data_IF_981289360635
#
_entry.id   IF_981289360635
#
_cell.length_a   1.000
_cell.length_b   1.000
_cell.length_c   1.000
_cell.angle_alpha   90.00
_cell.angle_beta   90.00
_cell.angle_gamma   90.00
#
_symmetry.space_group_name_H-M   'P 1'
#
loop_
_entity.id
_entity.type
_entity.pdbx_description
1 polymer ?
#
# COMPACT_ATOMS: atom_id res chain seq x y z
N UNK A 1 17.47 -45.48 12.70
CA UNK A 1 16.67 -44.86 12.06
C UNK A 1 16.69 -43.49 11.74
N UNK A 2 17.67 -42.83 11.81
CA UNK A 2 17.76 -40.87 12.00
C UNK A 2 17.74 -40.14 10.36
N UNK A 3 16.02 -39.64 10.45
CA UNK A 3 15.70 -39.10 9.38
C UNK A 3 16.25 -38.13 9.57
N UNK A 4 17.30 -37.29 8.53
CA UNK A 4 17.33 -35.97 8.45
C UNK A 4 16.44 -35.02 7.74
N UNK A 5 15.26 -34.05 8.71
CA UNK A 5 14.74 -33.52 8.34
C UNK A 5 15.74 -32.22 7.03
N UNK A 6 15.81 -32.30 5.92
CA UNK A 6 16.57 -31.21 5.32
C UNK A 6 15.22 -30.40 5.40
N UNK A 7 16.03 -29.53 6.26
CA UNK A 7 15.39 -27.98 5.96
C UNK A 7 15.56 -27.37 4.39
N UNK A 8 14.23 -27.57 3.78
CA UNK A 8 13.78 -27.19 2.21
C UNK A 8 13.55 -25.64 2.69
N UNK A 9 14.55 -24.78 2.96
CA UNK A 9 14.67 -23.28 2.49
C UNK A 9 14.48 -23.15 0.92
N UNK A 10 13.10 -23.62 0.85
CA UNK A 10 12.31 -23.12 0.00
C UNK A 10 12.37 -21.43 -0.44
N UNK A 11 13.30 -20.77 -1.19
CA UNK A 11 13.51 -19.72 -1.51
C UNK A 11 11.83 -19.01 -2.28
N UNK A 12 11.31 -19.25 -1.75
CA UNK A 12 10.19 -18.39 -2.36
C UNK A 12 9.94 -17.31 -2.57
N UNK A 13 9.79 -16.95 -4.00
CA UNK A 13 10.05 -15.99 -4.50
C UNK A 13 8.72 -14.86 -4.40
N UNK A 14 8.68 -14.40 -3.14
CA UNK A 14 7.59 -13.89 -2.08
C UNK A 14 7.55 -12.25 -2.97
N UNK A 15 5.76 -12.04 -2.95
CA UNK A 15 5.66 -10.42 -3.89
C UNK A 15 4.55 -9.95 -2.99
N UNK A 16 4.20 -8.84 -3.35
CA UNK A 16 3.14 -8.22 -2.71
C UNK A 16 2.07 -8.45 -3.75
N UNK A 17 0.85 -8.69 -3.34
CA UNK A 17 -0.56 -8.18 -3.47
C UNK A 17 -1.02 -7.50 -2.68
N UNK A 18 -1.60 -5.94 -2.88
CA UNK A 18 -1.91 -5.63 -1.80
C UNK A 18 -3.34 -4.47 -1.90
N UNK A 19 -4.28 -4.54 -1.00
CA UNK A 19 -5.22 -3.68 -1.85
C UNK A 19 -5.60 -2.50 -0.71
N UNK A 20 -5.44 -0.99 -1.27
CA UNK A 20 -5.22 0.02 -1.05
C UNK A 20 -6.22 0.59 -1.03
N UNK A 21 -7.19 1.06 0.26
CA UNK A 21 -8.59 2.04 0.87
C UNK A 21 -7.34 2.95 0.58
N UNK A 22 -8.34 4.36 -0.43
CA UNK A 22 -7.66 5.51 -0.26
C UNK A 22 -9.28 6.27 -0.14
N UNK A 23 -9.06 7.17 -0.21
CA UNK A 23 -9.84 8.48 0.28
C UNK A 23 -9.28 9.87 -0.41
N UNK A 24 -10.00 11.18 -0.94
CA UNK A 24 -9.81 12.31 -1.23
C UNK A 24 -10.97 12.99 -0.89
N UNK A 25 -11.45 14.20 -1.10
CA UNK A 25 -12.41 14.97 -0.67
C UNK A 25 -14.06 14.88 -1.11
N UNK A 26 -13.45 13.61 -2.17
CA UNK A 26 -14.96 13.20 -3.02
C UNK A 26 -15.32 12.09 -2.84
N UNK A 27 -14.95 11.04 -2.95
CA UNK A 27 -15.07 9.80 -2.29
C UNK A 27 -14.26 8.57 -2.20
N UNK A 28 -14.32 7.74 -1.85
CA UNK A 28 -13.47 6.05 -1.35
C UNK A 28 -12.96 5.69 -2.82
N UNK A 29 -12.02 5.19 -2.77
CA UNK A 29 -11.62 4.03 -3.76
C UNK A 29 -10.55 2.63 -3.41
N UNK A 30 -10.75 1.73 -3.70
CA UNK A 30 -9.79 0.46 -3.30
C UNK A 30 -8.79 0.43 -4.79
N UNK A 31 -7.59 0.49 -4.60
CA UNK A 31 -6.65 0.62 -5.45
C UNK A 31 -5.85 -0.96 -4.78
N UNK A 32 -5.38 -1.85 -6.01
CA UNK A 32 -4.58 -3.06 -6.21
C UNK A 32 -3.02 -2.34 -6.42
N UNK A 33 -2.07 -2.74 -5.33
CA UNK A 33 -0.85 -2.18 -5.83
C UNK A 33 -0.17 -3.53 -6.22
N UNK A 34 1.02 -3.98 -7.04
CA UNK A 34 1.94 -5.13 -6.67
C UNK A 34 2.98 -4.52 -6.33
N UNK A 35 3.91 -5.44 -6.81
CA UNK A 35 5.45 -5.22 -5.98
C UNK A 35 6.14 -3.93 -5.99
N UNK A 36 6.43 -3.51 -7.05
CA UNK A 36 6.97 -2.49 -6.95
C UNK A 36 6.25 -1.15 -6.31
N UNK A 37 4.92 -1.26 -6.14
CA UNK A 37 4.10 0.39 -5.80
C UNK A 37 3.96 0.15 -3.92
N UNK A 38 3.76 -1.59 -4.25
CA UNK A 38 3.81 -1.66 -2.50
C UNK A 38 4.87 -1.36 -1.84
N UNK A 39 6.30 -2.26 -2.43
CA UNK A 39 7.80 -1.96 -1.93
C UNK A 39 7.84 0.20 -1.51
N UNK A 40 7.30 0.68 -2.50
CA UNK A 40 7.61 1.97 -2.36
C UNK A 40 6.45 2.51 -1.24
N UNK A 41 5.15 2.26 -0.77
CA UNK A 41 4.54 2.58 0.18
C UNK A 41 5.09 2.01 1.74
N UNK A 42 5.38 0.29 1.66
CA UNK A 42 5.81 0.27 2.84
C UNK A 42 7.21 0.40 3.30
N UNK A 43 8.13 0.45 2.26
CA UNK A 43 9.59 0.66 2.61
C UNK A 43 10.76 -0.33 2.25
N UNK A 44 10.01 -1.51 2.66
CA UNK A 44 10.98 -3.02 2.96
C UNK A 44 10.38 -4.08 1.69
N UNK A 45 11.54 -4.51 1.05
CA UNK A 45 10.80 -5.94 0.27
C UNK A 45 9.64 -7.05 1.38
N UNK A 46 9.03 -7.71 0.44
CA UNK A 46 8.15 -8.17 1.06
C UNK A 46 9.03 -9.49 1.79
N UNK A 47 10.06 -10.01 1.45
CA UNK A 47 10.59 -11.25 2.05
C UNK A 47 11.46 -10.91 3.79
N UNK A 48 11.70 -9.06 3.96
CA UNK A 48 11.99 -8.60 4.82
C UNK A 48 10.81 -8.59 5.63
N UNK A 49 9.75 -7.79 5.10
CA UNK A 49 8.31 -8.09 5.83
C UNK A 49 8.15 -8.98 6.43
N UNK A 50 7.83 -10.03 6.17
CA UNK A 50 7.52 -11.85 6.14
C UNK A 50 8.55 -12.11 7.35
N UNK A 51 9.66 -11.91 7.35
CA UNK A 51 11.05 -12.17 8.36
C UNK A 51 10.36 -11.19 9.47
N UNK A 52 10.22 -10.42 9.22
CA UNK A 52 9.25 -9.27 10.57
C UNK A 52 8.45 -9.90 11.39
N UNK A 53 7.66 -10.27 10.13
CA UNK A 53 5.83 -10.58 10.86
C UNK A 53 6.05 -11.86 11.62
N UNK A 54 7.06 -12.74 11.61
CA UNK A 54 7.06 -14.15 12.09
C UNK A 54 8.40 -14.30 13.33
N UNK A 55 9.31 -12.97 13.28
CA UNK A 55 10.03 -12.90 14.51
C UNK A 55 9.20 -11.79 15.60
N UNK A 56 8.70 -10.83 15.12
CA UNK A 56 7.82 -10.08 16.21
C UNK A 56 6.68 -9.23 15.07
N UNK A 57 5.17 -9.95 15.64
CA UNK A 57 4.13 -9.24 14.81
C UNK A 57 4.04 -7.51 14.71
N UNK A 58 4.50 -7.22 16.45
CA UNK A 58 4.23 -5.53 17.01
C UNK A 58 5.03 -4.93 16.23
N UNK A 59 5.97 -4.94 15.82
CA UNK A 59 6.71 -4.25 14.85
C UNK A 59 6.39 -4.28 12.83
N UNK A 60 5.76 -5.77 13.24
CA UNK A 60 4.96 -5.79 11.91
C UNK A 60 3.79 -4.85 11.81
N UNK A 61 2.66 -4.48 12.76
CA UNK A 61 2.13 -3.91 12.80
C UNK A 61 2.58 -2.57 12.62
N UNK A 62 3.31 -1.89 13.12
CA UNK A 62 4.06 -0.70 13.40
C UNK A 62 4.23 -0.16 12.18
N UNK A 63 4.64 -0.98 11.30
CA UNK A 63 5.36 -0.68 9.76
C UNK A 63 3.99 -0.60 8.73
N UNK A 64 3.56 -1.37 9.11
CA UNK A 64 1.94 -1.29 7.95
C UNK A 64 1.42 0.17 8.97
N UNK A 65 0.57 0.35 10.18
CA UNK A 65 0.33 2.07 10.23
C UNK A 65 1.21 2.53 10.03
N UNK A 66 2.30 2.70 10.34
CA UNK A 66 3.45 4.17 9.49
C UNK A 66 3.20 4.17 7.83
N UNK A 67 2.89 2.69 7.02
CA UNK A 67 3.00 3.35 5.73
C UNK A 67 1.42 3.86 5.36
N UNK A 68 0.37 4.00 6.29
CA UNK A 68 -0.68 4.47 6.35
C UNK A 68 -1.31 5.80 6.20
N UNK A 69 -1.63 6.77 6.28
CA UNK A 69 -2.12 8.11 6.57
C UNK A 69 -0.84 9.33 5.80
N UNK A 70 -0.67 8.94 4.40
CA UNK A 70 -0.03 9.74 3.93
C UNK A 70 -0.75 10.04 1.94
N UNK A 71 -0.31 11.30 2.14
CA UNK A 71 -0.98 12.00 0.94
C UNK A 71 -0.06 11.81 -0.18
N UNK A 72 -0.44 11.18 -1.22
CA UNK A 72 -0.04 9.95 -2.55
C UNK A 72 -0.57 10.73 -3.49
N UNK A 73 -0.14 10.85 -4.53
CA UNK A 73 -0.39 11.37 -6.07
C UNK A 73 -0.39 9.46 -6.63
N UNK A 74 -1.25 8.34 -7.22
CA UNK A 74 -1.13 7.92 -7.68
C UNK A 74 -1.64 7.80 -9.48
N UNK A 75 -0.81 7.11 -10.20
CA UNK A 75 -1.42 7.02 -11.34
C UNK A 75 -1.95 5.40 -11.47
N UNK A 76 -3.30 5.64 -11.73
CA UNK A 76 -4.04 4.04 -11.77
C UNK A 76 -4.57 3.99 -13.29
N UNK A 77 -4.28 2.75 -13.61
CA UNK A 77 -5.37 2.28 -14.75
C UNK A 77 -6.72 1.34 -14.08
N UNK A 78 -7.31 1.78 -14.94
CA UNK A 78 -8.97 1.10 -14.54
C UNK A 78 -9.44 -0.06 -15.54
N UNK A 79 -9.15 -1.08 -15.43
CA UNK A 79 -9.93 -2.07 -16.20
C UNK A 79 -11.05 -2.93 -15.54
N UNK A 80 -12.11 -3.34 -16.50
CA UNK A 80 -12.94 -3.74 -16.22
C UNK A 80 -12.68 -5.33 -17.32
N UNK A 81 -13.20 -6.67 -15.91
CA UNK A 81 -12.84 -8.35 -16.67
C UNK A 81 -14.12 -8.67 -16.19
N UNK A 82 -14.12 -9.71 -16.77
CA UNK A 82 -15.43 -10.71 -17.11
C UNK A 82 -14.92 -11.53 -16.45
N UNK A 83 -15.50 -12.65 -15.07
CA UNK A 83 -15.28 -13.48 -14.53
C UNK A 83 -16.70 -14.38 -14.34
N UNK A 84 -17.10 -15.03 -15.36
CA UNK A 84 -17.97 -15.99 -15.52
C UNK A 84 -19.28 -14.65 -16.12
N UNK A 85 -20.10 -14.46 -15.02
CA UNK A 85 -21.22 -13.61 -15.46
C UNK A 85 -20.85 -12.42 -14.46
N UNK A 86 -20.15 -12.33 -14.43
CA UNK A 86 -20.05 -10.87 -13.23
C UNK A 86 -18.90 -10.30 -14.37
N UNK A 87 -18.71 -8.88 -14.48
CA UNK A 87 -18.03 -7.55 -14.75
C UNK A 87 -17.96 -7.23 -13.07
N UNK A 88 -16.18 -7.43 -13.03
CA UNK A 88 -15.72 -6.29 -12.13
C UNK A 88 -14.91 -5.33 -12.65
N UNK A 89 -14.72 -4.00 -12.12
CA UNK A 89 -13.81 -3.22 -12.01
C UNK A 89 -12.64 -2.92 -11.40
N UNK A 90 -11.47 -3.02 -11.92
CA UNK A 90 -9.92 -3.68 -11.20
C UNK A 90 -9.14 -1.99 -11.73
N UNK A 91 -9.51 -1.24 -10.36
CA UNK A 91 -8.20 -0.11 -10.45
C UNK A 91 -6.80 -0.69 -9.49
N UNK A 92 -5.62 -0.41 -10.80
CA UNK A 92 -4.51 -1.03 -10.49
C UNK A 92 -3.90 0.15 -10.48
N UNK A 93 -2.24 0.68 -9.61
CA UNK A 93 -1.83 1.40 -9.42
C UNK A 93 -0.58 0.76 -10.62
N UNK A 94 -0.72 1.91 -11.92
CA UNK A 94 0.65 1.97 -12.41
C UNK A 94 2.02 2.32 -12.02
N UNK A 95 1.98 3.55 -10.93
CA UNK A 95 3.44 4.00 -10.29
C UNK A 95 2.51 5.04 -9.47
N UNK A 96 3.49 5.52 -8.38
CA UNK A 96 3.60 6.48 -7.29
C UNK A 96 4.33 7.72 -7.89
N UNK A 97 3.69 9.01 -7.84
CA UNK A 97 4.96 10.16 -8.06
C UNK A 97 4.58 10.67 -6.47
N UNK A 98 6.04 10.45 -6.18
CA UNK A 98 6.69 11.08 -5.15
C UNK A 98 6.50 12.64 -5.51
N UNK A 99 5.86 13.34 -4.82
CA UNK A 99 6.10 14.94 -4.73
C UNK A 99 7.32 15.43 -4.49
N UNK A 100 7.96 16.20 -5.21
CA UNK A 100 9.01 17.04 -4.48
C UNK A 100 8.42 18.13 -4.13
N UNK A 101 7.52 17.84 -3.13
CA UNK A 101 7.23 19.35 -2.68
C UNK A 101 7.59 19.24 -0.69
N UNK A 102 8.92 19.55 -0.77
CA UNK A 102 9.43 20.80 0.42
C UNK A 102 7.72 21.07 0.69
N UNK A 103 7.26 20.42 2.20
CA UNK A 103 6.03 21.17 2.67
C UNK A 103 6.89 22.40 2.95
N UNK A 104 5.88 23.55 2.79
CA UNK A 104 5.87 24.43 3.08
C UNK A 104 4.76 24.55 3.90
N UNK A 105 4.50 24.94 5.21
CA UNK A 105 3.43 25.14 6.23
C UNK A 105 2.20 25.89 5.42
N UNK A 106 1.40 25.48 4.55
CA UNK A 106 0.06 25.91 4.41
C UNK A 106 -0.64 25.98 6.12
N UNK A 107 -0.06 27.83 6.38
CA UNK A 107 -0.77 28.17 7.55
C UNK A 107 -1.97 27.84 7.28
N UNK A 108 -2.90 27.93 8.24
CA UNK A 108 -4.17 27.70 8.83
C UNK A 108 -4.77 28.89 8.59
N UNK A 109 -5.39 29.81 7.34
CA UNK A 109 -6.19 30.80 7.78
C UNK A 109 -7.42 30.81 7.92
N UNK A 110 -7.98 30.52 9.46
CA UNK A 110 -9.19 30.50 10.09
C UNK A 110 -10.30 31.79 9.36
N UNK A 111 -10.57 31.47 8.58
CA UNK A 111 -11.78 32.66 8.40
C UNK A 111 -13.00 32.80 9.30
N UNK A 112 -12.28 34.14 10.35
CA UNK A 112 -13.65 34.27 11.00
C UNK A 112 -14.86 34.95 10.00
N UNK A 113 -15.78 34.36 9.51
CA UNK A 113 -17.07 35.38 9.12
C UNK A 113 -17.36 36.29 10.45
N UNK A 114 -17.40 37.21 9.66
CA UNK A 114 -18.15 38.49 10.54
C UNK A 114 -19.49 38.33 9.94
N UNK A 115 -20.22 38.31 10.82
CA UNK A 115 -22.01 38.73 10.88
C UNK A 115 -22.51 40.08 10.24
N UNK A 116 -22.97 40.22 8.78
CA UNK A 116 -23.88 41.74 8.46
C UNK A 116 -24.91 41.57 9.32
#
# INVERSE_FOLDING_TARGET
MKIYGIPLAIHANLKYLVKLYVEDDTSNAILTLFDNEAECIIGLPVTQLEKIKVADISEYDKIIKNSCNKEMIFVIKAQDKIYGNRTLRFLTVQSIKKDSCEINHVISKKVKLEEI
#
